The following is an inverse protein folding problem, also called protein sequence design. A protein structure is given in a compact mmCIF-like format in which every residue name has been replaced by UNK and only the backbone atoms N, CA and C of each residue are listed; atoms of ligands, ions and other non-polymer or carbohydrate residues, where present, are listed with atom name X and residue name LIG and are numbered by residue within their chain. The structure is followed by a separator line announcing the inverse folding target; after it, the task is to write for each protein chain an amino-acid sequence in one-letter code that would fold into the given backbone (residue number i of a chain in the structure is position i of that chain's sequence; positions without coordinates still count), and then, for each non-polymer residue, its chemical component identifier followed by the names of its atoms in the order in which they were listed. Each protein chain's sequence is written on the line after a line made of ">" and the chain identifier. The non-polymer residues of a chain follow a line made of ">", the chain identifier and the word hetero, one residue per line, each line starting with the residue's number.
data_IF_752317581547
#
_entry.id   IF_752317581547
#
_cell.length_a   1.000
_cell.length_b   1.000
_cell.length_c   1.000
_cell.angle_alpha   90.00
_cell.angle_beta   90.00
_cell.angle_gamma   90.00
#
_symmetry.space_group_name_H-M   'P 1'
#
loop_
_entity.id
_entity.type
_entity.pdbx_description
1 polymer ?
#
# COMPACT_ATOMS: atom_id res chain seq x y z
N UNK A 1 4.41 12.69 4.54
CA UNK A 1 3.95 12.26 2.95
C UNK A 1 3.14 11.08 3.73
N UNK A 2 2.00 11.25 3.27
CA UNK A 2 0.87 10.00 3.72
C UNK A 2 1.15 9.19 2.60
N UNK A 3 1.84 9.01 1.79
CA UNK A 3 2.08 7.89 0.38
C UNK A 3 3.17 7.57 0.92
N UNK A 4 4.21 7.58 1.58
CA UNK A 4 5.72 6.63 2.21
C UNK A 4 4.89 6.47 3.73
N UNK A 5 4.13 6.78 4.34
CA UNK A 5 3.40 6.12 5.25
C UNK A 5 2.31 4.69 4.66
N UNK A 6 1.89 5.14 3.78
CA UNK A 6 1.04 4.10 3.09
C UNK A 6 2.04 2.79 2.87
N UNK A 7 3.06 3.31 1.81
CA UNK A 7 3.83 2.17 1.70
C UNK A 7 4.46 1.69 2.80
N UNK A 8 4.67 2.12 3.76
CA UNK A 8 5.37 1.62 5.16
C UNK A 8 4.87 0.39 6.08
N UNK A 9 3.28 1.00 5.90
CA UNK A 9 2.39 0.07 6.11
C UNK A 9 2.08 -1.00 5.46
N UNK A 10 2.07 -0.94 3.95
CA UNK A 10 1.83 -1.72 3.02
C UNK A 10 2.85 -3.17 2.37
N UNK A 11 4.15 -2.81 2.90
CA UNK A 11 5.24 -3.25 2.92
C UNK A 11 5.09 -4.37 4.43
N UNK A 12 4.79 -3.77 5.16
CA UNK A 12 4.99 -4.53 7.02
C UNK A 12 3.76 -5.64 6.97
N UNK A 13 2.50 -5.35 6.03
CA UNK A 13 1.33 -6.18 5.93
C UNK A 13 1.61 -7.53 4.94
N UNK A 14 2.47 -6.88 3.77
CA UNK A 14 3.08 -8.18 3.19
C UNK A 14 4.26 -9.26 3.44
N UNK A 15 4.79 -8.74 4.22
CA UNK A 15 6.08 -9.28 4.92
C UNK A 15 5.19 -10.16 6.04
N UNK A 16 4.70 -9.99 7.33
CA UNK A 16 3.36 -10.31 7.89
C UNK A 16 2.79 -11.49 7.11
N UNK A 17 1.98 -11.26 6.18
CA UNK A 17 1.47 -11.96 5.47
C UNK A 17 2.47 -13.61 4.81
N UNK A 18 3.66 -13.20 4.90
CA UNK A 18 4.39 -14.12 4.09
C UNK A 18 4.98 -14.77 5.06
N UNK A 19 5.31 -14.45 6.35
CA UNK A 19 5.55 -14.89 7.48
C UNK A 19 4.43 -16.16 7.85
N UNK A 20 3.33 -15.50 7.61
CA UNK A 20 2.03 -16.59 8.39
C UNK A 20 1.76 -17.37 7.12
N UNK A 21 1.99 -17.52 6.02
CA UNK A 21 2.32 -18.34 4.58
C UNK A 21 3.35 -19.36 4.65
N UNK A 22 4.38 -18.75 5.10
CA UNK A 22 5.71 -19.78 5.48
C UNK A 22 5.48 -20.64 6.33
N UNK A 23 5.17 -20.14 7.61
CA UNK A 23 4.50 -20.96 8.74
C UNK A 23 3.61 -22.01 8.64
N UNK A 24 2.26 -21.26 7.96
CA UNK A 24 1.04 -22.25 8.51
C UNK A 24 1.29 -23.31 7.25
N UNK A 25 1.74 -22.18 5.80
CA UNK A 25 2.07 -23.33 4.49
C UNK A 25 3.44 -24.14 4.57
N UNK A 26 4.17 -23.76 4.86
CA UNK A 26 5.39 -24.84 5.09
C UNK A 26 5.97 -24.45 3.55
N UNK A 27 5.79 -22.67 3.14
CA UNK A 27 6.80 -22.84 1.78
C UNK A 27 8.03 -21.81 2.32
N UNK A 28 8.75 -21.40 1.64
CA UNK A 28 9.88 -20.97 1.54
C UNK A 28 9.31 -19.22 1.77
N UNK A 29 10.15 -18.51 2.60
CA UNK A 29 9.39 -17.03 2.75
C UNK A 29 9.42 -16.40 1.53
N UNK A 30 10.77 -16.41 0.53
CA UNK A 30 10.67 -15.56 -0.40
C UNK A 30 9.68 -15.88 -1.59
N UNK A 31 9.08 -17.56 -1.78
CA UNK A 31 8.25 -18.33 -2.54
C UNK A 31 6.70 -17.82 -2.36
N UNK A 32 6.86 -17.69 -0.72
CA UNK A 32 5.59 -16.98 0.00
C UNK A 32 5.38 -15.68 -0.72
N UNK A 33 6.10 -14.43 -0.54
CA UNK A 33 5.60 -13.38 -1.38
C UNK A 33 5.33 -13.00 -2.69
N UNK A 34 5.54 -14.33 -3.49
CA UNK A 34 5.27 -14.22 -4.89
C UNK A 34 4.09 -14.79 -5.15
N UNK A 35 3.83 -15.65 -4.01
CA UNK A 35 2.34 -16.39 -4.15
C UNK A 35 0.92 -16.21 -3.45
N UNK A 36 1.74 -14.24 -2.42
CA UNK A 36 0.68 -13.81 -2.25
C UNK A 36 0.01 -12.96 -3.24
N UNK A 37 -0.03 -12.80 -4.58
CA UNK A 37 0.16 -11.71 -6.04
C UNK A 37 -0.66 -12.84 -6.88
N UNK A 38 -0.92 -14.27 -6.54
CA UNK A 38 -1.58 -14.54 -7.91
C UNK A 38 -3.04 -13.99 -7.79
N UNK A 39 -3.22 -13.20 -9.25
CA UNK A 39 -4.52 -12.58 -9.77
C UNK A 39 -5.73 -13.35 -9.85
N UNK A 40 -5.64 -13.96 -8.79
CA UNK A 40 -7.13 -14.82 -9.18
C UNK A 40 -8.32 -14.21 -9.41
N UNK A 41 -8.85 -13.77 -10.31
CA UNK A 41 -10.21 -12.54 -10.43
C UNK A 41 -11.23 -13.74 -9.75
N UNK A 42 -12.16 -12.74 -8.83
CA UNK A 42 -13.41 -13.12 -8.13
C UNK A 42 -12.96 -13.47 -6.97
N UNK A 43 -11.74 -13.70 -6.39
CA UNK A 43 -11.14 -14.27 -4.71
C UNK A 43 -10.91 -12.61 -3.65
N UNK A 44 -11.13 -13.01 -2.99
CA UNK A 44 -10.99 -12.30 -1.87
C UNK A 44 -9.62 -11.21 -2.03
N UNK A 45 -8.75 -12.02 -2.20
CA UNK A 45 -7.09 -11.10 -2.76
C UNK A 45 -7.74 -10.14 -3.83
N UNK A 46 -8.37 -10.42 -4.79
CA UNK A 46 -8.63 -9.30 -5.79
C UNK A 46 -9.57 -7.55 -5.19
N UNK A 47 -10.24 -7.86 -3.89
CA UNK A 47 -10.98 -6.78 -3.09
C UNK A 47 -9.52 -5.78 -2.46
N UNK A 48 -8.59 -6.70 -1.71
CA UNK A 48 -7.58 -6.27 -1.22
C UNK A 48 -6.74 -5.41 -2.08
N UNK A 49 -6.61 -6.24 -3.35
CA UNK A 49 -5.84 -5.34 -4.19
C UNK A 49 -5.97 -4.21 -4.64
N UNK A 50 -7.40 -4.25 -5.37
CA UNK A 50 -8.62 -3.00 -5.55
C UNK A 50 -8.41 -1.89 -4.36
N UNK A 51 -8.40 -2.43 -3.27
CA UNK A 51 -8.73 -1.14 -1.78
C UNK A 51 -7.48 -0.69 -1.79
N UNK A 52 -5.87 -1.34 -1.91
CA UNK A 52 -4.77 -0.88 -2.07
C UNK A 52 -4.39 0.10 -3.33
N UNK A 53 -4.91 0.18 -4.26
CA UNK A 53 -5.20 0.90 -5.56
C UNK A 53 -5.58 1.91 -5.27
N UNK A 54 -7.24 2.17 -4.58
CA UNK A 54 -7.67 2.91 -4.55
C UNK A 54 -7.04 3.95 -3.12
N UNK A 55 -6.74 2.89 -1.87
CA UNK A 55 -5.92 3.81 -1.10
C UNK A 55 -4.42 4.39 -1.57
N UNK A 56 -4.00 4.13 -2.57
CA UNK A 56 -2.70 4.36 -2.86
C UNK A 56 -2.91 6.08 -4.22
N UNK A 57 -3.99 5.85 -4.51
CA UNK A 57 -4.43 7.04 -5.53
C UNK A 57 -5.06 8.18 -4.60
N UNK A 58 -6.19 7.78 -3.34
CA UNK A 58 -6.07 8.83 -2.45
C UNK A 58 -4.84 9.56 -1.71
N UNK A 59 -3.74 8.71 -1.34
CA UNK A 59 -2.74 9.46 -0.50
C UNK A 59 -2.02 9.96 -1.03
N UNK A 60 -1.90 9.85 -2.21
CA UNK A 60 -1.21 10.41 -3.59
C UNK A 60 -1.96 12.09 -3.41
N UNK A 61 -3.14 11.84 -3.94
CA UNK A 61 -4.03 12.99 -3.90
C UNK A 61 -3.87 14.07 -2.38
N UNK A 62 -3.71 13.34 -1.50
CA UNK A 62 -3.45 14.54 -0.02
C UNK A 62 -2.10 14.25 0.24
N UNK A 63 -0.90 14.06 -0.66
CA UNK A 63 0.24 14.83 -0.78
C UNK A 63 0.25 15.83 -1.68
N UNK A 64 -0.39 15.81 -2.84
CA UNK A 64 -0.53 16.78 -3.45
C UNK A 64 -1.56 18.03 -3.24
N UNK A 65 -2.16 17.72 -2.59
CA UNK A 65 -3.31 18.79 -2.00
C UNK A 65 -2.40 19.22 -0.98
N UNK A 66 -1.44 19.23 -0.22
CA UNK A 66 -1.23 19.30 0.70
C UNK A 66 -0.10 20.04 0.59
N UNK A 67 1.05 19.61 -0.72
CA UNK A 67 1.97 20.64 -1.59
C UNK A 67 1.41 21.62 -1.68
N UNK A 68 -0.03 22.12 -2.78
CA UNK A 68 -0.67 23.03 -3.03
C UNK A 68 -1.05 24.21 -1.97
N UNK A 69 -1.59 23.76 -0.85
CA UNK A 69 -1.83 24.45 -0.33
C UNK A 69 -0.92 25.29 1.33
N UNK A 70 0.38 24.68 1.04
CA UNK A 70 1.41 24.81 1.36
C UNK A 70 2.12 26.12 0.33
N UNK A 71 1.57 25.95 -0.92
CA UNK A 71 2.27 27.32 -1.55
C UNK A 71 1.61 28.54 -2.01
N UNK A 72 0.43 27.96 -1.71
CA UNK A 72 -0.67 29.34 -1.42
C UNK A 72 -0.24 30.47 -0.33
N UNK A 73 -0.69 29.49 0.79
CA UNK A 73 -0.08 30.28 1.97
C UNK A 73 1.11 30.96 2.21
N UNK A 74 2.45 30.46 1.22
CA UNK A 74 3.75 31.44 1.38
C UNK A 74 3.29 32.39 0.28
N UNK A 75 2.29 32.69 -0.72
CA UNK A 75 2.12 33.80 -1.37
C UNK A 75 1.37 34.27 -0.74
N UNK A 76 0.93 34.40 0.18
CA UNK A 76 -0.14 35.17 0.94
C UNK A 76 0.33 35.99 1.90
N UNK A 77 1.78 35.35 2.28
CA UNK A 77 2.38 35.95 3.01
C UNK A 77 3.71 37.05 2.58
N UNK A 78 3.91 37.09 1.54
CA UNK A 78 4.46 37.95 0.99
C UNK A 78 4.13 39.29 0.27
#
# INVERSE_FOLDING_TARGET
>A
MVTLIFFVIFVSMMLVMAMFDAIIYGRPFLESIVHIYPFELGTRRTIVTAAAVVGLLVAIYIDYKDKKDQKEQQSVNK
#
